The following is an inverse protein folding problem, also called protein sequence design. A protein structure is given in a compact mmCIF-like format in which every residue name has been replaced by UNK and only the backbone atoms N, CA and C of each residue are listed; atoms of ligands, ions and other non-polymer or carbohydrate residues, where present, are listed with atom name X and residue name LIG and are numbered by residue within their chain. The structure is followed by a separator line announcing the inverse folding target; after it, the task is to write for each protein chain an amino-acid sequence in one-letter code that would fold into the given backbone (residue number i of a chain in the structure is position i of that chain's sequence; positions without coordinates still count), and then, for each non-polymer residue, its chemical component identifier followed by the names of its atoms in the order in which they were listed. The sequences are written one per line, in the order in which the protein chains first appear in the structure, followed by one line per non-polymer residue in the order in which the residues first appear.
data_IF_994557100306
#
_entry.id   IF_994557100306
#
_cell.length_a   1.000
_cell.length_b   1.000
_cell.length_c   1.000
_cell.angle_alpha   90.00
_cell.angle_beta   90.00
_cell.angle_gamma   90.00
#
_symmetry.space_group_name_H-M   'P 1'
#
loop_
_entity.id
_entity.type
_entity.pdbx_description
1 polymer ?
#
# COMPACT_ATOMS: atom_id res chain seq x y z
N UNK A 1 22.27 -2.42 4.42
CA UNK A 1 21.43 -3.15 4.42
C UNK A 1 20.37 -2.40 3.32
N UNK A 2 19.84 -2.43 2.20
CA UNK A 2 18.90 -1.79 1.77
C UNK A 2 17.70 -2.62 1.87
N UNK A 3 16.22 -1.81 1.95
CA UNK A 3 15.39 -2.79 2.01
C UNK A 3 14.05 -2.16 1.05
N UNK A 4 13.49 -2.78 0.11
CA UNK A 4 12.23 -2.48 -0.37
C UNK A 4 11.35 -1.97 0.79
N UNK A 5 10.69 -0.79 0.27
CA UNK A 5 9.16 -0.11 1.21
C UNK A 5 8.18 0.09 -0.06
N UNK A 6 7.12 0.35 0.33
CA UNK A 6 5.96 0.85 -0.51
C UNK A 6 5.81 2.23 0.43
N UNK A 7 5.24 2.96 -0.37
CA UNK A 7 4.67 3.72 0.60
C UNK A 7 3.07 4.27 0.33
N UNK A 8 2.50 4.93 1.18
CA UNK A 8 1.47 5.38 0.93
C UNK A 8 1.00 6.21 0.01
N UNK A 9 0.44 6.68 -0.78
CA UNK A 9 0.06 7.52 -1.83
C UNK A 9 -0.86 8.46 -1.28
N UNK A 10 -1.47 8.82 0.01
CA UNK A 10 -1.96 9.65 0.91
C UNK A 10 -1.75 9.94 1.78
N UNK A 11 -1.02 9.50 2.67
CA UNK A 11 0.04 9.96 3.65
C UNK A 11 1.51 9.19 3.82
N UNK A 12 1.83 10.03 4.89
CA UNK A 12 3.31 9.65 5.06
C UNK A 12 3.88 7.73 5.64
N UNK A 13 2.77 7.30 5.70
CA UNK A 13 3.59 5.34 6.36
C UNK A 13 3.70 5.21 4.96
N UNK A 14 4.79 3.96 5.53
CA UNK A 14 5.67 3.47 5.00
C UNK A 14 5.62 1.94 5.44
N UNK A 15 5.45 1.28 4.82
CA UNK A 15 5.56 -0.49 4.53
C UNK A 15 6.82 -0.87 4.10
N UNK A 16 7.80 -1.23 5.25
CA UNK A 16 9.21 -1.92 4.99
C UNK A 16 9.05 -3.63 4.96
N UNK A 17 9.71 -4.04 3.77
CA UNK A 17 9.84 -5.60 4.45
C UNK A 17 10.99 -5.91 5.26
N UNK A 18 11.17 -7.05 5.87
CA UNK A 18 12.38 -7.48 6.07
C UNK A 18 12.89 -8.28 5.20
N UNK A 19 12.56 -8.20 4.08
CA UNK A 19 13.66 -8.94 2.90
C UNK A 19 14.66 -7.99 2.31
N UNK A 20 15.64 -8.11 1.85
CA UNK A 20 17.15 -7.50 1.25
C UNK A 20 16.75 -7.42 -0.10
N UNK A 21 15.90 -8.77 -0.48
CA UNK A 21 15.18 -8.98 -2.30
C UNK A 21 14.08 -8.77 -2.28
N UNK A 22 13.21 -8.45 -2.13
CA UNK A 22 11.95 -8.25 -2.69
C UNK A 22 11.65 -8.17 -4.18
N UNK A 23 11.03 -9.41 -5.06
CA UNK A 23 10.47 -8.91 -5.99
C UNK A 23 9.25 -8.02 -6.04
N UNK A 24 9.01 -7.24 -6.77
CA UNK A 24 6.90 -6.38 -6.82
C UNK A 24 6.27 -6.76 -5.93
N UNK A 25 6.19 -8.27 -6.70
CA UNK A 25 5.08 -8.86 -6.65
C UNK A 25 4.92 -9.73 -5.13
N UNK A 26 6.08 -9.92 -4.46
CA UNK A 26 6.30 -10.24 -2.70
C UNK A 26 5.61 -8.88 -2.36
N UNK A 27 6.52 -7.72 -2.29
CA UNK A 27 6.00 -6.47 -1.26
C UNK A 27 4.86 -6.09 -1.69
N UNK A 28 4.03 -6.12 -2.55
CA UNK A 28 2.58 -6.13 -3.20
C UNK A 28 1.77 -7.35 -2.34
N UNK A 29 2.16 -8.35 -2.03
CA UNK A 29 1.17 -9.21 -1.19
C UNK A 29 1.83 -8.96 0.19
N UNK A 30 2.82 -8.83 0.32
CA UNK A 30 2.99 -8.44 2.31
C UNK A 30 2.49 -7.75 2.90
N UNK A 31 2.57 -6.38 1.65
CA UNK A 31 1.74 -5.05 2.05
C UNK A 31 0.71 -5.02 2.17
N UNK A 32 -0.58 -6.02 1.51
CA UNK A 32 -1.77 -6.50 1.40
C UNK A 32 -2.06 -7.21 2.11
N UNK A 33 -1.29 -8.34 2.97
CA UNK A 33 -1.54 -9.25 4.03
C UNK A 33 -1.41 -7.73 5.47
N UNK A 34 -0.13 -6.98 5.22
CA UNK A 34 -0.59 -6.53 6.40
C UNK A 34 -1.57 -5.40 6.13
N UNK A 35 -3.06 -5.77 5.24
CA UNK A 35 -3.85 -4.25 5.29
C UNK A 35 -4.06 -3.63 4.77
N UNK A 36 -2.99 -3.32 3.69
CA UNK A 36 -2.89 -2.23 2.49
C UNK A 36 -3.48 -2.78 1.50
N UNK A 37 -4.45 -1.88 0.74
CA UNK A 37 -4.60 -1.64 -0.44
C UNK A 37 -4.13 -1.53 -1.56
N UNK A 38 -3.69 -2.25 -2.58
CA UNK A 38 -2.91 -1.58 -3.95
C UNK A 38 -4.09 -2.09 -4.94
N UNK A 39 -4.43 -0.69 -5.75
CA UNK A 39 -5.35 -0.93 -6.89
C UNK A 39 -4.20 -0.71 -8.08
N UNK A 40 -4.90 -1.02 -9.09
CA UNK A 40 -4.29 -0.30 -10.47
C UNK A 40 -5.65 0.84 -10.65
N UNK A 41 -4.83 1.57 -11.08
CA UNK A 41 -5.75 2.54 -11.94
C UNK A 41 -5.53 2.76 -13.10
N UNK A 42 -7.03 3.34 -13.53
CA UNK A 42 -7.61 3.12 -15.27
C UNK A 42 -6.07 3.59 -16.13
N UNK A 43 -4.98 4.54 -16.00
CA UNK A 43 -4.07 4.87 -16.51
C UNK A 43 -2.66 3.83 -16.42
N UNK A 44 -2.69 2.67 -15.55
CA UNK A 44 -1.99 1.76 -15.54
C UNK A 44 -0.78 1.60 -14.43
N UNK A 45 -0.96 2.78 -13.66
CA UNK A 45 -0.83 2.75 -12.52
C UNK A 45 -0.94 2.15 -11.13
N UNK A 46 -0.15 2.14 -10.13
CA UNK A 46 -0.01 1.42 -8.91
C UNK A 46 -0.53 2.32 -8.18
N UNK A 47 -1.66 2.49 -7.21
CA UNK A 47 -1.89 3.39 -6.04
C UNK A 47 -2.68 2.64 -4.76
N UNK A 48 -1.69 3.10 -3.90
CA UNK A 48 -1.33 2.00 -2.68
C UNK A 48 -1.72 2.92 -1.44
N UNK A 49 -2.78 2.47 -0.98
CA UNK A 49 -3.27 3.07 0.24
C UNK A 49 -3.21 2.24 1.71
N UNK A 50 -3.04 2.82 2.67
CA UNK A 50 -2.23 2.28 3.81
C UNK A 50 -3.37 2.12 4.32
N UNK A 51 -3.89 1.20 5.59
CA UNK A 51 -5.18 1.01 6.27
C UNK A 51 -6.02 1.69 7.09
N UNK A 52 -4.78 2.84 7.21
CA UNK A 52 -5.44 3.56 7.96
C UNK A 52 -6.19 4.96 7.11
N UNK A 53 -5.82 5.01 6.13
CA UNK A 53 -6.29 6.32 4.89
C UNK A 53 -7.88 5.80 4.47
N UNK A 54 -8.05 3.99 4.37
CA UNK A 54 -8.57 3.58 3.63
C UNK A 54 -9.90 3.71 4.70
N UNK A 55 -9.46 3.74 5.84
CA UNK A 55 -10.67 3.69 6.96
C UNK A 55 -11.64 5.04 7.13
N UNK A 56 -10.62 5.90 6.78
CA UNK A 56 -11.38 7.59 6.70
C UNK A 56 -11.82 7.42 4.80
N UNK A 57 -11.95 7.25 4.15
CA UNK A 57 -12.63 7.27 3.04
C UNK A 57 -13.93 6.45 3.13
N UNK A 58 -13.88 5.03 3.95
CA UNK A 58 -15.07 4.73 4.18
C UNK A 58 -16.56 5.33 4.57
N UNK A 59 -16.03 6.43 5.60
CA UNK A 59 -16.97 6.96 6.27
C UNK A 59 -18.17 8.54 5.40
N UNK A 60 -17.24 8.58 4.44
CA UNK A 60 -18.12 9.50 3.60
C UNK A 60 -18.98 9.17 2.59
N UNK A 61 -19.15 8.38 2.30
CA UNK A 61 -20.52 7.07 1.70
C UNK A 61 -21.67 6.89 2.37
N UNK A 62 -22.02 7.76 3.37
CA UNK A 62 -23.59 8.08 3.76
C UNK A 62 -24.29 9.17 3.78
N UNK A 63 -25.04 9.68 3.10
CA UNK A 63 -26.05 10.79 2.88
C UNK A 63 -27.14 10.20 2.11
#
# INVERSE_FOLDING_TARGET
MIKPALLCDTCPNVFITERNHASNSYLTRAAIAAGWTITKSENGWWLNECDECRTTDRKDTTT
#
